data_IF_300966492569
#
_entry.id   IF_300966492569
#
_cell.length_a   1.000
_cell.length_b   1.000
_cell.length_c   1.000
_cell.angle_alpha   90.00
_cell.angle_beta   90.00
_cell.angle_gamma   90.00
#
_symmetry.space_group_name_H-M   'P 1'
#
loop_
_entity.id
_entity.type
_entity.pdbx_description
1 polymer ?
#
# COMPACT_ATOMS: atom_id res chain seq x y z
N UNK A 1 -13.72 24.28 -2.31
CA UNK A 1 -12.33 24.46 -2.90
C UNK A 1 -11.58 23.43 -2.05
N UNK A 2 -10.73 23.04 -2.42
CA UNK A 2 -9.44 22.55 -1.92
C UNK A 2 -8.16 23.38 -2.83
N UNK A 3 -7.56 23.51 -2.19
CA UNK A 3 -6.20 24.63 -2.93
C UNK A 3 -5.41 23.29 -2.46
N UNK A 4 -4.63 23.42 -4.34
CA UNK A 4 -3.64 22.34 -4.67
C UNK A 4 -2.62 23.13 -4.26
N UNK A 5 -1.60 22.82 -3.45
CA UNK A 5 -0.03 23.46 -3.42
C UNK A 5 0.77 22.20 -4.08
N UNK A 6 1.47 23.02 -5.16
CA UNK A 6 2.34 21.99 -6.16
C UNK A 6 3.84 23.01 -5.61
N UNK A 7 4.74 22.26 -5.44
CA UNK A 7 6.09 22.63 -5.16
C UNK A 7 7.09 21.84 -6.01
N UNK A 8 7.99 22.50 -6.60
CA UNK A 8 9.32 21.58 -6.89
C UNK A 8 10.84 21.78 -5.78
N UNK A 9 10.84 20.56 -4.93
CA UNK A 9 11.98 20.26 -4.43
C UNK A 9 13.37 19.61 -5.10
N UNK A 10 14.15 20.53 -5.22
CA UNK A 10 15.39 20.23 -6.10
C UNK A 10 15.90 18.67 -5.16
N UNK A 11 16.07 17.48 -5.99
CA UNK A 11 16.20 16.55 -5.26
C UNK A 11 17.82 16.45 -5.41
N UNK A 12 18.94 17.40 -6.04
CA UNK A 12 19.96 17.42 -6.39
C UNK A 12 20.34 18.88 -5.22
N UNK A 13 21.40 19.12 -4.17
CA UNK A 13 21.38 19.86 -2.88
C UNK A 13 22.84 20.58 -3.43
N UNK A 14 23.66 20.27 -5.39
CA UNK A 14 24.67 20.77 -5.24
C UNK A 14 24.73 22.63 -4.78
N UNK A 15 26.28 23.32 -4.87
CA UNK A 15 26.55 24.29 -4.42
C UNK A 15 25.80 25.48 -5.06
N UNK A 16 24.92 26.29 -4.18
CA UNK A 16 25.00 27.18 -4.94
C UNK A 16 23.54 27.81 -4.98
N UNK A 17 22.55 26.83 -4.69
CA UNK A 17 21.06 26.99 -4.14
C UNK A 17 20.36 26.91 -2.52
N UNK A 18 21.51 26.64 -1.98
CA UNK A 18 21.05 27.02 -0.36
C UNK A 18 20.17 27.92 0.16
N UNK A 19 19.75 29.09 -0.50
CA UNK A 19 18.90 29.86 0.18
C UNK A 19 17.49 29.67 -0.65
N UNK A 20 17.50 29.26 -2.35
CA UNK A 20 15.98 28.47 -2.37
C UNK A 20 15.21 27.82 -1.82
N UNK A 21 16.23 26.50 -1.56
CA UNK A 21 16.08 25.13 -1.07
C UNK A 21 15.36 25.59 -0.01
N UNK A 22 16.36 26.56 1.14
CA UNK A 22 15.47 26.57 2.05
C UNK A 22 14.11 27.59 2.12
N UNK A 23 14.04 28.39 1.20
CA UNK A 23 12.60 29.12 1.24
C UNK A 23 11.68 28.23 0.86
N UNK A 24 12.03 27.27 -0.18
CA UNK A 24 11.12 26.16 -0.68
C UNK A 24 10.41 25.09 0.14
N UNK A 25 11.59 24.81 1.13
CA UNK A 25 11.22 23.90 2.56
C UNK A 25 10.56 24.60 3.81
N UNK A 26 10.61 26.14 3.49
CA UNK A 26 9.61 26.98 4.36
C UNK A 26 8.56 27.36 4.42
N UNK A 27 8.25 27.01 2.72
CA UNK A 27 7.04 27.55 2.29
C UNK A 27 5.91 26.17 2.54
N UNK A 28 7.04 25.03 2.22
CA UNK A 28 6.27 23.23 2.20
C UNK A 28 5.67 23.48 3.94
N UNK A 29 6.39 23.89 4.22
CA UNK A 29 6.27 23.65 5.63
C UNK A 29 5.14 24.51 6.73
N UNK A 30 4.94 25.68 5.74
CA UNK A 30 3.59 26.11 5.93
C UNK A 30 2.92 25.95 5.72
N UNK A 31 2.70 25.71 4.38
CA UNK A 31 1.70 24.83 3.64
C UNK A 31 1.16 23.65 4.66
N UNK A 32 1.89 22.69 4.71
CA UNK A 32 1.56 21.73 5.46
C UNK A 32 1.14 21.87 7.01
N UNK A 33 1.28 23.13 7.43
CA UNK A 33 0.87 23.69 8.96
C UNK A 33 -0.44 24.47 8.88
N UNK A 34 -0.95 25.19 7.44
CA UNK A 34 -2.07 25.59 7.57
C UNK A 34 -3.28 24.43 7.09
N UNK A 35 -2.59 23.16 6.25
CA UNK A 35 -3.34 21.95 5.93
C UNK A 35 -3.87 21.11 7.27
N UNK A 36 -2.99 21.29 7.81
CA UNK A 36 -3.02 20.42 9.45
C UNK A 36 -4.22 21.40 9.75
N UNK A 37 -4.12 22.41 10.17
CA UNK A 37 -5.33 23.27 10.46
C UNK A 37 -6.62 23.53 9.93
N UNK A 38 -6.65 23.38 8.68
CA UNK A 38 -7.81 22.97 8.15
C UNK A 38 -8.41 21.76 8.64
N UNK A 39 -7.64 20.73 8.52
CA UNK A 39 -8.03 19.38 9.05
C UNK A 39 -8.75 19.49 10.30
N UNK A 40 -7.99 20.30 11.30
CA UNK A 40 -9.08 20.17 13.01
C UNK A 40 -9.56 21.10 12.93
N UNK A 41 -9.95 22.31 12.41
CA UNK A 41 -11.10 23.06 12.14
C UNK A 41 -12.69 22.28 11.34
N UNK A 42 -11.98 21.45 10.24
CA UNK A 42 -13.27 20.47 9.55
C UNK A 42 -13.64 19.31 10.50
N UNK A 43 -12.49 18.83 11.23
CA UNK A 43 -13.09 17.50 12.43
C UNK A 43 -13.91 18.91 13.42
N UNK A 44 -13.08 19.65 13.75
CA UNK A 44 -14.26 20.20 15.03
C UNK A 44 -15.65 20.92 14.72
N UNK A 45 -16.00 21.26 12.97
CA UNK A 45 -17.17 21.39 12.44
C UNK A 45 -18.02 20.06 12.29
N UNK A 46 -17.32 18.85 12.20
CA UNK A 46 -17.76 17.78 11.62
C UNK A 46 -18.48 16.89 13.56
N UNK A 47 -17.52 17.29 14.51
CA UNK A 47 -17.85 17.17 16.17
C UNK A 47 -19.12 17.83 16.28
N UNK A 48 -19.34 18.86 15.66
CA UNK A 48 -20.85 19.60 16.34
C UNK A 48 -21.90 19.22 15.13
N UNK A 49 -21.48 19.12 13.87
CA UNK A 49 -22.67 18.40 13.06
C UNK A 49 -23.39 17.01 12.73
N UNK A 50 -22.47 16.23 13.40
CA UNK A 50 -22.47 14.58 13.62
C UNK A 50 -22.37 13.69 12.15
N UNK A 51 -21.19 12.76 11.82
CA UNK A 51 -20.94 12.25 10.96
C UNK A 51 -22.48 11.76 10.09
N UNK A 52 -23.60 11.17 11.04
CA UNK A 52 -24.38 10.70 10.23
C UNK A 52 -25.49 12.03 9.32
N UNK A 53 -25.12 13.38 9.58
CA UNK A 53 -25.62 14.23 9.00
C UNK A 53 -24.69 14.81 7.52
N UNK A 54 -23.68 14.75 7.73
CA UNK A 54 -22.76 15.40 7.06
C UNK A 54 -21.75 14.27 6.06
N UNK A 55 -22.14 13.39 5.31
CA UNK A 55 -21.61 12.07 4.68
C UNK A 55 -20.31 12.71 3.56
N UNK A 56 -20.95 13.87 2.60
CA UNK A 56 -19.79 14.82 1.95
C UNK A 56 -18.91 15.54 2.67
N UNK A 57 -19.42 16.21 3.71
CA UNK A 57 -18.14 16.57 4.66
C UNK A 57 -17.22 15.47 5.24
N UNK A 58 -17.58 14.48 5.81
CA UNK A 58 -16.99 14.14 6.23
C UNK A 58 -16.19 13.01 4.80
N UNK A 59 -16.62 12.67 3.82
CA UNK A 59 -15.34 12.07 3.00
C UNK A 59 -14.58 13.28 2.48
N UNK A 60 -14.97 14.39 2.31
CA UNK A 60 -13.81 15.71 2.33
C UNK A 60 -12.65 15.57 3.33
N UNK A 61 -12.87 15.32 4.29
CA UNK A 61 -12.23 15.43 5.63
C UNK A 61 -10.92 14.47 5.49
N UNK A 62 -11.80 12.68 5.61
CA UNK A 62 -11.00 11.59 5.01
C UNK A 62 -9.98 12.11 4.03
N UNK A 63 -10.80 11.97 3.05
CA UNK A 63 -9.71 12.35 1.69
C UNK A 63 -8.52 13.68 2.28
N UNK A 64 -8.78 14.96 2.71
CA UNK A 64 -7.54 15.80 3.33
C UNK A 64 -6.96 15.09 4.44
N UNK A 65 -7.64 13.91 5.36
CA UNK A 65 -6.79 13.24 6.15
C UNK A 65 -5.31 12.30 5.46
N UNK A 66 -5.92 11.62 4.68
CA UNK A 66 -5.11 10.92 3.75
C UNK A 66 -4.29 11.47 3.18
N UNK A 67 -4.62 12.93 2.20
CA UNK A 67 -3.68 13.45 1.38
C UNK A 67 -2.51 14.05 2.62
N UNK A 68 -2.82 14.35 3.67
CA UNK A 68 -1.45 14.87 4.60
C UNK A 68 -1.09 13.80 5.03
N UNK A 69 -1.55 12.43 5.32
CA UNK A 69 -0.73 11.29 5.46
C UNK A 69 0.18 10.94 4.72
N UNK A 70 -0.34 10.69 3.48
CA UNK A 70 0.68 10.40 2.13
C UNK A 70 1.39 11.72 2.14
N UNK A 71 1.65 12.96 2.32
CA UNK A 71 2.29 13.96 2.15
C UNK A 71 3.68 13.62 3.48
N UNK A 72 3.16 13.37 5.04
CA UNK A 72 4.59 13.21 5.97
C UNK A 72 4.30 11.41 5.49
N UNK A 73 4.22 10.52 5.08
CA UNK A 73 4.98 9.13 4.64
C UNK A 73 6.01 10.06 3.63
N UNK A 74 5.76 10.38 2.58
CA UNK A 74 6.69 11.11 1.65
C UNK A 74 7.87 11.93 1.66
N UNK A 75 7.50 12.96 2.28
CA UNK A 75 8.02 14.48 2.51
C UNK A 75 8.71 14.63 3.35
N UNK A 76 7.71 14.75 4.72
CA UNK A 76 8.17 15.06 6.03
C UNK A 76 7.58 14.22 7.33
N UNK A 77 8.64 13.09 6.62
CA UNK A 77 8.04 11.90 7.96
C UNK A 77 8.30 12.25 9.78
N UNK A 78 7.54 12.38 9.63
CA UNK A 78 6.96 13.47 11.36
C UNK A 78 7.03 12.40 12.77
N UNK A 79 6.96 11.32 12.14
CA UNK A 79 7.11 9.82 13.12
C UNK A 79 5.73 9.61 13.78
N UNK A 80 4.81 10.75 13.67
CA UNK A 80 3.16 10.50 13.92
C UNK A 80 2.30 10.08 13.14
N UNK A 81 2.64 9.11 12.10
CA UNK A 81 2.48 8.41 10.42
C UNK A 81 0.63 7.78 11.58
N UNK A 82 1.12 6.94 12.62
CA UNK A 82 -0.14 5.87 13.42
C UNK A 82 -1.28 6.76 13.61
N UNK A 83 -1.05 7.90 14.38
CA UNK A 83 -2.14 8.97 15.05
C UNK A 83 -2.91 9.20 13.67
N UNK A 84 -2.16 9.33 12.67
CA UNK A 84 -3.05 10.39 11.76
C UNK A 84 -3.43 8.97 10.81
N UNK A 85 -3.25 7.52 10.38
CA UNK A 85 -3.67 6.69 10.26
C UNK A 85 -4.97 6.62 10.64
N UNK A 86 -4.53 6.12 12.21
CA UNK A 86 -5.85 5.83 13.47
C UNK A 86 -6.55 6.67 13.38
N UNK A 87 -7.10 7.77 13.18
CA UNK A 87 -7.64 9.03 12.93
C UNK A 87 -8.74 8.78 11.68
N UNK A 88 -7.91 8.63 10.77
CA UNK A 88 -8.50 8.25 9.36
C UNK A 88 -9.43 7.06 9.90
N UNK A 89 -8.83 5.88 9.93
CA UNK A 89 -9.49 4.67 10.50
C UNK A 89 -10.64 5.06 11.02
N UNK A 90 -10.81 5.62 12.04
CA UNK A 90 -11.99 5.81 12.67
C UNK A 90 -12.92 6.51 12.30
N UNK A 91 -12.38 7.71 11.44
CA UNK A 91 -13.47 8.59 10.28
C UNK A 91 -14.34 7.59 9.54
N UNK A 92 -13.37 6.71 8.87
CA UNK A 92 -14.04 5.55 8.03
C UNK A 92 -14.83 4.97 8.34
N UNK A 93 -14.53 4.37 9.93
CA UNK A 93 -15.49 3.52 10.36
C UNK A 93 -16.72 4.14 10.95
N UNK A 94 -16.92 5.22 11.00
CA UNK A 94 -17.88 6.09 11.57
C UNK A 94 -18.94 5.97 10.03
N UNK A 95 -18.10 7.02 9.23
CA UNK A 95 -18.51 7.09 7.49
C UNK A 95 -19.41 5.52 7.15
N UNK A 96 -18.93 4.68 7.16
CA UNK A 96 -19.50 3.60 7.11
C UNK A 96 -20.71 2.71 8.15
N UNK A 97 -20.42 3.10 9.18
CA UNK A 97 -21.57 3.24 10.17
C UNK A 97 -22.81 3.94 10.01
N UNK A 98 -22.99 4.90 9.68
CA UNK A 98 -24.66 5.71 9.78
C UNK A 98 -23.98 5.96 7.97
N UNK A 99 -23.44 5.47 7.14
CA UNK A 99 -24.21 5.97 5.53
C UNK A 99 -24.02 4.11 4.57
N UNK A 100 -23.41 3.03 5.78
CA UNK A 100 -23.48 1.89 4.79
C UNK A 100 -23.86 0.75 5.27
N UNK A 101 -25.22 1.39 6.11
CA UNK A 101 -26.20 0.11 6.90
C UNK A 101 -27.37 -0.20 5.56
N UNK A 102 -27.10 -1.41 5.32
CA UNK A 102 -27.84 -1.94 4.22
C UNK A 102 -27.93 -3.77 4.76
N UNK A 103 -27.94 -3.65 5.84
CA UNK A 103 -27.81 -5.50 7.04
C UNK A 103 -27.25 -5.28 7.90
N UNK A 104 -26.35 -6.22 8.40
CA UNK A 104 -26.23 -6.17 9.80
C UNK A 104 -24.92 -5.84 9.49
N UNK A 105 -24.19 -5.65 8.80
CA UNK A 105 -22.68 -5.31 8.92
C UNK A 105 -22.44 -4.38 7.39
N UNK A 106 -21.90 -3.07 7.66
CA UNK A 106 -21.86 -1.69 6.82
C UNK A 106 -21.19 -2.31 5.85
N UNK A 107 -21.70 -1.73 4.70
CA UNK A 107 -21.22 -2.14 3.52
C UNK A 107 -20.40 -0.75 2.40
N UNK A 108 -18.93 -0.74 2.07
CA UNK A 108 -18.79 0.25 1.14
C UNK A 108 -19.40 0.76 0.08
N UNK A 109 -19.86 -0.57 -0.70
CA UNK A 109 -21.26 -0.07 -2.13
C UNK A 109 -21.99 0.48 -1.64
N UNK A 110 -22.61 0.35 -0.44
CA UNK A 110 -23.64 1.64 -0.11
C UNK A 110 -23.63 2.91 0.31
N UNK A 111 -22.31 3.39 0.73
CA UNK A 111 -21.53 4.59 1.07
C UNK A 111 -21.56 5.21 -0.17
N UNK A 112 -20.93 4.35 -1.37
CA UNK A 112 -20.46 4.68 -2.88
C UNK A 112 -22.15 5.44 -2.96
N UNK A 113 -23.09 4.46 -3.04
CA UNK A 113 -24.84 4.36 -3.53
C UNK A 113 -25.73 5.58 -2.56
N UNK A 114 -25.10 5.82 -1.72
CA UNK A 114 -25.55 6.97 -0.34
C UNK A 114 -24.97 8.38 -1.32
N UNK A 115 -23.96 8.45 -1.95
CA UNK A 115 -23.20 9.63 -2.56
C UNK A 115 -23.54 9.66 -3.98
N UNK A 116 -24.20 8.89 -4.37
CA UNK A 116 -24.36 9.16 -6.14
C UNK A 116 -25.66 10.10 -5.75
N UNK A 117 -25.45 11.53 -6.76
CA UNK A 117 -26.41 12.40 -7.22
C UNK A 117 -26.72 11.95 -8.87
N UNK A 118 -28.24 11.98 -8.99
CA UNK A 118 -28.59 11.55 -10.61
C UNK A 118 -27.85 12.66 -11.34
N UNK A 119 -26.83 11.55 -12.31
CA UNK A 119 -25.93 12.36 -13.00
C UNK A 119 -26.72 11.42 -14.55
N UNK A 120 -26.25 12.62 -15.42
CA UNK A 120 -26.89 12.03 -16.95
C UNK A 120 -25.57 11.23 -17.12
N UNK A 121 -25.01 10.79 -17.01
CA UNK A 121 -23.90 9.68 -17.26
C UNK A 121 -24.04 8.62 -16.51
N UNK A 122 -24.56 7.56 -16.80
CA UNK A 122 -25.07 6.21 -16.23
C UNK A 122 -23.77 5.84 -14.98
N UNK A 123 -22.54 5.84 -15.74
CA UNK A 123 -21.48 5.07 -15.55
C UNK A 123 -20.04 5.34 -14.86
N UNK A 124 -20.16 6.58 -14.75
CA UNK A 124 -18.72 7.86 -14.64
C UNK A 124 -19.66 8.27 -12.68
N UNK A 125 -18.26 7.87 -11.52
CA UNK A 125 -18.54 8.49 -10.45
C UNK A 125 -18.24 9.99 -10.34
N UNK A 126 -19.01 10.14 -9.59
CA UNK A 126 -18.95 11.82 -9.70
C UNK A 126 -17.72 12.05 -8.34
N UNK A 127 -17.44 12.85 -7.92
CA UNK A 127 -15.96 13.99 -7.58
C UNK A 127 -16.26 12.82 -6.56
N UNK A 128 -17.29 13.26 -5.43
CA UNK A 128 -17.38 12.91 -4.06
C UNK A 128 -17.37 10.92 -3.64
N UNK A 129 -17.96 10.05 -4.96
CA UNK A 129 -17.05 9.13 -4.89
C UNK A 129 -16.53 8.62 -5.47
N UNK A 130 -15.64 9.22 -6.47
CA UNK A 130 -14.36 8.68 -6.87
C UNK A 130 -13.42 9.35 -5.76
N UNK A 131 -13.50 10.01 -4.92
CA UNK A 131 -12.74 10.54 -3.95
C UNK A 131 -12.74 9.80 -2.89
N UNK A 132 -14.26 9.15 -2.27
CA UNK A 132 -14.32 7.79 -1.13
C UNK A 132 -13.49 6.66 -1.82
N UNK A 133 -13.73 6.57 -3.36
CA UNK A 133 -13.49 5.01 -3.37
C UNK A 133 -11.80 4.85 -3.54
N UNK A 134 -11.02 6.23 -3.74
CA UNK A 134 -9.80 6.40 -3.99
C UNK A 134 -8.62 6.48 -2.38
N UNK A 135 -9.42 7.55 -1.80
CA UNK A 135 -9.05 7.62 -0.37
C UNK A 135 -8.98 6.37 0.35
N UNK A 136 -10.34 5.78 0.41
CA UNK A 136 -10.69 4.80 1.23
C UNK A 136 -9.67 3.34 0.62
N UNK A 137 -9.43 3.04 -0.74
CA UNK A 137 -8.47 2.25 -1.13
C UNK A 137 -7.02 2.27 -0.83
N UNK A 138 -6.81 3.58 -0.56
CA UNK A 138 -5.28 4.51 0.11
C UNK A 138 -5.36 4.24 1.32
N UNK A 139 -5.97 4.19 2.72
CA UNK A 139 -6.73 4.35 3.34
C UNK A 139 -6.20 2.38 3.95
N UNK A 140 -6.76 1.34 2.96
CA UNK A 140 -7.33 0.24 2.88
C UNK A 140 -6.07 -0.96 3.30
N UNK A 141 -5.38 -0.13 2.15
CA UNK A 141 -3.82 -0.62 1.45
C UNK A 141 -3.23 -0.08 3.20
N UNK A 142 -2.75 0.84 3.30
CA UNK A 142 -2.01 1.68 5.20
C UNK A 142 -2.59 0.87 5.82
N UNK A 143 -3.32 0.51 5.91
CA UNK A 143 -3.78 -0.64 7.32
C UNK A 143 -3.09 -1.82 6.72
N UNK A 144 -3.54 -2.36 6.21
CA UNK A 144 -2.84 -3.91 5.20
C UNK A 144 -1.33 -3.95 5.92
N UNK A 145 -0.45 -2.72 5.55
CA UNK A 145 0.88 -2.44 4.82
C UNK A 145 1.02 -2.17 6.76
N UNK A 146 0.79 -1.36 7.11
CA UNK A 146 1.02 -1.12 8.42
C UNK A 146 0.30 -2.37 9.89
N UNK A 147 -0.19 -3.23 9.43
CA UNK A 147 -0.41 -4.30 10.40
C UNK A 147 0.55 -5.06 10.21
N UNK A 148 1.12 -5.66 9.03
CA UNK A 148 2.34 -6.23 8.62
C UNK A 148 4.29 -5.81 10.29
N UNK A 149 3.81 -4.43 10.06
CA UNK A 149 5.19 -4.21 10.49
C UNK A 149 5.15 -3.76 11.92
N UNK A 150 3.70 -3.70 12.33
CA UNK A 150 2.88 -3.48 13.77
C UNK A 150 2.23 -4.55 14.50
N UNK A 151 2.74 -5.85 14.25
CA UNK A 151 2.43 -7.33 14.50
C UNK A 151 1.11 -7.52 15.16
N UNK A 152 -0.18 -7.03 14.14
CA UNK A 152 -1.29 -6.90 14.59
C UNK A 152 -2.62 -7.19 13.59
N UNK A 153 -3.89 -7.54 14.04
CA UNK A 153 -4.74 -7.47 12.58
C UNK A 153 -4.84 -6.50 12.12
N UNK A 154 -5.11 -6.20 11.03
CA UNK A 154 -5.85 -4.63 9.79
C UNK A 154 -7.08 -4.68 10.92
N UNK A 155 -6.95 -3.13 10.95
CA UNK A 155 -8.56 -2.48 11.57
C UNK A 155 -9.57 -2.75 11.28
N UNK A 156 -9.23 -2.48 9.37
CA UNK A 156 -10.29 -3.10 8.86
C UNK A 156 -10.45 -3.79 7.97
N UNK A 157 -10.28 -5.11 8.75
CA UNK A 157 -10.47 -6.53 8.57
C UNK A 157 -12.07 -6.94 8.71
N UNK A 158 -12.76 -5.97 8.94
CA UNK A 158 -14.15 -6.82 9.10
C UNK A 158 -14.76 -6.48 7.76
N UNK A 159 -13.96 -5.19 6.94
CA UNK A 159 -14.70 -5.28 5.23
C UNK A 159 -14.20 -5.90 4.38
N UNK A 160 -12.79 -6.77 4.21
CA UNK A 160 -12.26 -7.52 3.35
C UNK A 160 -12.95 -8.35 3.42
N UNK A 161 -14.11 -9.29 3.76
CA UNK A 161 -15.04 -9.78 3.41
C UNK A 161 -15.88 -9.52 2.11
N UNK A 162 -16.15 -7.93 2.14
CA UNK A 162 -16.68 -7.52 0.53
C UNK A 162 -16.12 -7.58 0.18
N UNK A 163 -14.65 -6.94 -0.29
CA UNK A 163 -13.79 -6.98 -1.56
C UNK A 163 -13.70 -8.78 -1.85
N UNK A 164 -13.46 -9.61 -1.11
CA UNK A 164 -13.62 -10.83 -1.54
C UNK A 164 -14.84 -11.69 -2.32
N UNK A 165 -15.71 -10.81 -2.00
CA UNK A 165 -17.48 -11.19 -2.58
C UNK A 165 -17.01 -10.48 -3.81
N UNK A 166 -16.35 -9.27 -4.00
CA UNK A 166 -16.74 -8.41 -5.20
C UNK A 166 -16.29 -8.74 -6.93
N UNK A 167 -15.54 -10.10 -6.82
CA UNK A 167 -15.09 -10.74 -7.94
C UNK A 167 -16.30 -11.38 -8.77
N UNK A 168 -17.58 -11.25 -8.21
CA UNK A 168 -18.46 -12.08 -8.87
C UNK A 168 -19.35 -11.76 -9.57
N UNK A 169 -19.12 -10.51 -10.74
CA UNK A 169 -20.18 -9.55 -11.50
C UNK A 169 -20.83 -8.09 -11.16
N UNK A 170 -19.65 -7.66 -10.20
CA UNK A 170 -20.23 -6.04 -10.18
C UNK A 170 -19.11 -5.64 -9.88
N UNK A 171 -18.81 -4.12 -10.41
CA UNK A 171 -17.35 -3.77 -10.28
C UNK A 171 -17.14 -3.26 -8.57
N UNK A 172 -16.23 -3.45 -8.33
CA UNK A 172 -15.35 -3.22 -7.16
C UNK A 172 -15.81 -2.32 -6.80
N UNK A 173 -16.19 -2.52 -5.36
CA UNK A 173 -16.43 -1.28 -4.17
C UNK A 173 -14.87 -0.29 -4.54
N UNK A 174 -14.11 -1.18 -4.33
CA UNK A 174 -12.67 0.18 -3.49
C UNK A 174 -11.63 -0.44 -5.25
N UNK A 175 -10.76 0.14 -5.78
CA UNK A 175 -10.00 -0.40 -7.05
C UNK A 175 -8.44 -0.11 -6.23
N UNK A 176 -8.16 -1.08 -5.38
CA UNK A 176 -6.73 -1.18 -4.46
C UNK A 176 -5.71 -1.80 -6.10
N UNK A 177 -6.28 -2.31 -7.02
CA UNK A 177 -5.47 -2.60 -8.15
C UNK A 177 -5.15 -1.62 -9.12
N UNK A 178 -5.67 -0.25 -9.27
CA UNK A 178 -5.64 0.55 -9.75
C UNK A 178 -4.85 1.46 -8.95
N UNK A 179 -4.44 1.51 -7.55
CA UNK A 179 -3.34 2.49 -6.98
C UNK A 179 -2.36 1.74 -7.20
N UNK A 180 -2.09 0.00 -7.01
CA UNK A 180 -0.88 -0.49 -6.36
C UNK A 180 -0.09 -1.33 -7.78
N UNK A 181 -1.15 -1.36 -8.56
CA UNK A 181 -1.18 -2.55 -9.89
C UNK A 181 -0.92 -3.87 -9.08
N UNK A 182 -1.37 -3.88 -7.87
CA UNK A 182 -1.51 -5.30 -7.25
C UNK A 182 -3.00 -5.76 -7.12
N UNK A 183 -3.62 -6.93 -7.68
CA UNK A 183 -4.62 -7.42 -7.41
C UNK A 183 -4.80 -7.68 -5.82
N UNK A 184 -6.14 -7.19 -5.43
CA UNK A 184 -6.66 -6.80 -4.29
C UNK A 184 -6.62 -7.88 -3.46
N UNK A 185 -6.86 -9.29 -4.03
CA UNK A 185 -6.68 -10.80 -3.25
C UNK A 185 -4.88 -10.57 -2.72
N UNK A 186 -4.36 -10.25 -3.23
CA UNK A 186 -2.61 -10.40 -2.41
C UNK A 186 -2.78 -9.90 -1.36
N UNK A 187 -3.06 -8.40 -1.32
CA UNK A 187 -3.42 -7.44 -0.32
C UNK A 187 -4.09 -7.79 0.98
N UNK A 188 -4.91 -8.60 0.42
CA UNK A 188 -5.85 -9.41 1.83
C UNK A 188 -5.08 -10.44 2.09
N UNK A 189 -4.72 -11.37 0.90
CA UNK A 189 -3.14 -12.90 1.64
C UNK A 189 -2.60 -11.68 2.62
N UNK A 190 -2.15 -11.02 2.37
CA UNK A 190 -0.70 -10.00 3.00
C UNK A 190 -1.46 -9.80 4.68
N UNK A 191 -2.62 -9.44 4.29
CA UNK A 191 -3.54 -9.12 5.73
C UNK A 191 -3.87 -10.42 6.60
N UNK A 192 -4.00 -11.56 5.93
CA UNK A 192 -4.40 -12.96 6.31
C UNK A 192 -2.70 -13.52 7.22
N UNK A 193 -1.53 -13.23 6.63
CA UNK A 193 -0.54 -13.50 7.16
C UNK A 193 -0.19 -12.22 8.37
N UNK A 194 -0.47 -11.42 8.17
CA UNK A 194 -0.03 -10.45 9.62
C UNK A 194 -0.96 -10.62 10.56
N UNK A 195 -2.43 -11.43 10.07
CA UNK A 195 -3.41 -11.66 11.31
C UNK A 195 -2.38 -13.25 12.26
N UNK A 196 -2.31 -14.06 11.08
CA UNK A 196 -1.02 -15.45 11.44
C UNK A 196 -0.02 -14.50 12.06
N UNK A 197 0.73 -13.79 12.02
CA UNK A 197 1.98 -13.56 12.73
C UNK A 197 1.56 -12.99 13.65
N UNK A 198 0.64 -11.59 14.06
CA UNK A 198 -0.02 -11.68 15.61
C UNK A 198 -0.76 -12.80 16.26
N UNK A 199 -1.24 -14.02 15.94
CA UNK A 199 -2.02 -15.25 16.37
C UNK A 199 -0.72 -15.88 16.82
N UNK A 200 0.55 -16.45 15.90
CA UNK A 200 1.42 -17.33 16.53
C UNK A 200 2.29 -16.31 17.79
N UNK A 201 2.62 -14.92 17.40
CA UNK A 201 3.28 -14.16 18.95
C UNK A 201 2.06 -14.68 20.29
N UNK A 202 0.91 -14.41 20.31
CA UNK A 202 -0.38 -14.42 20.75
C UNK A 202 -0.09 -15.99 21.72
N UNK A 203 0.00 -17.37 21.02
CA UNK A 203 -0.02 -18.95 21.47
C UNK A 203 1.41 -18.56 21.94
N UNK A 204 2.76 -18.17 20.71
CA UNK A 204 4.22 -18.25 22.15
C UNK A 204 4.08 -17.52 23.36
N UNK A 205 3.31 -16.51 23.84
CA UNK A 205 3.54 -15.59 24.76
C UNK A 205 2.56 -16.76 26.09
N UNK A 206 1.16 -17.55 25.43
CA UNK A 206 0.80 -18.27 26.69
C UNK A 206 1.15 -19.57 26.62
N UNK A 207 2.14 -19.71 25.72
CA UNK A 207 2.95 -21.12 25.96
C UNK A 207 1.89 -22.22 25.05
N UNK A 208 0.61 -21.67 24.45
CA UNK A 208 -0.01 -22.77 23.34
C UNK A 208 0.35 -22.93 22.57
N UNK A 209 1.82 -22.93 21.67
CA UNK A 209 2.01 -22.69 20.15
C UNK A 209 1.83 -23.60 19.84
N UNK A 210 0.61 -24.40 18.94
CA UNK A 210 0.42 -25.67 17.94
C UNK A 210 1.73 -25.41 16.83
N UNK A 211 2.22 -26.18 16.64
CA UNK A 211 3.46 -26.16 15.44
C UNK A 211 2.37 -26.98 14.26
N UNK A 212 1.55 -27.56 14.19
CA UNK A 212 0.80 -28.40 13.42
C UNK A 212 -0.52 -27.22 12.91
N UNK A 213 -0.92 -26.53 13.65
CA UNK A 213 -1.82 -25.47 13.91
C UNK A 213 -1.13 -24.37 12.97
N UNK A 214 -0.44 -23.77 12.78
CA UNK A 214 0.75 -22.33 12.28
C UNK A 214 1.11 -23.31 11.24
N UNK A 215 1.42 -24.81 10.91
CA UNK A 215 1.68 -25.17 9.17
C UNK A 215 0.73 -24.98 9.07
N UNK A 216 -0.60 -25.94 9.15
CA UNK A 216 -2.22 -25.51 8.71
C UNK A 216 -2.34 -24.70 8.31
N UNK A 217 -2.45 -23.49 9.20
CA UNK A 217 -2.71 -22.05 8.82
C UNK A 217 -2.10 -21.18 7.50
N UNK A 218 -0.71 -21.36 8.10
CA UNK A 218 0.24 -20.88 6.93
C UNK A 218 0.18 -21.65 5.28
N UNK A 219 -0.25 -23.03 5.17
CA UNK A 219 -0.47 -23.32 3.86
C UNK A 219 -1.83 -23.60 3.28
N UNK A 220 -2.92 -22.90 4.12
CA UNK A 220 -3.56 -22.48 3.38
C UNK A 220 -3.35 -20.94 2.69
N UNK A 221 -2.71 -20.33 3.45
CA UNK A 221 -2.63 -18.78 3.06
C UNK A 221 -1.50 -18.81 1.91
N UNK A 222 -0.20 -19.84 1.48
CA UNK A 222 0.62 -19.98 0.80
C UNK A 222 -0.23 -20.61 -0.74
N UNK A 223 -1.21 -21.68 -0.33
CA UNK A 223 -2.32 -22.39 -1.64
C UNK A 223 -2.65 -20.99 -2.16
N UNK A 224 -3.22 -19.76 -1.83
CA UNK A 224 -3.91 -19.25 -2.07
C UNK A 224 -3.42 -18.36 -3.05
N UNK A 225 -1.74 -18.25 -2.81
CA UNK A 225 -0.56 -17.56 -3.59
C UNK A 225 0.14 -18.03 -4.73
N UNK A 226 0.08 -19.35 -4.25
CA UNK A 226 0.79 -20.71 -5.27
C UNK A 226 -0.26 -20.25 -6.55
N UNK A 227 -1.95 -21.18 -6.11
CA UNK A 227 -3.26 -20.85 -7.24
C UNK A 227 -3.02 -19.58 -8.21
N UNK A 228 -2.78 -18.39 -7.01
CA UNK A 228 -2.59 -17.26 -8.10
C UNK A 228 -1.95 -16.87 -8.84
N UNK A 229 -0.67 -17.69 -8.47
CA UNK A 229 0.47 -17.36 -9.32
C UNK A 229 0.72 -18.11 -10.46
N UNK A 230 -0.18 -19.92 -10.61
CA UNK A 230 -0.53 -20.44 -11.89
C UNK A 230 -1.57 -19.59 -12.43
N UNK A 231 -2.27 -18.80 -12.21
CA UNK A 231 -3.10 -18.29 -12.96
C UNK A 231 -2.90 -16.79 -13.62
N UNK A 232 -2.15 -16.74 -12.93
CA UNK A 232 -1.29 -15.20 -13.36
C UNK A 232 -0.47 -16.06 -15.07
N UNK A 233 0.41 -17.24 -14.69
CA UNK A 233 1.23 -17.54 -15.09
C UNK A 233 0.34 -18.09 -16.47
N UNK A 234 -0.56 -18.84 -16.73
CA UNK A 234 -1.91 -18.93 -17.33
C UNK A 234 -2.71 -17.89 -18.62
N UNK A 235 -2.33 -16.92 -17.84
CA UNK A 235 -3.96 -16.18 -18.46
C UNK A 235 -3.01 -14.80 -18.33
N UNK A 236 -1.71 -14.67 -18.14
CA UNK A 236 -0.77 -13.29 -17.89
C UNK A 236 -1.53 -12.13 -16.59
N UNK A 237 -0.70 -11.23 -16.52
CA UNK A 237 -1.39 -10.33 -15.68
C UNK A 237 -2.76 -9.93 -15.70
N UNK A 238 -3.94 -10.19 -16.52
CA UNK A 238 -5.03 -10.20 -16.70
C UNK A 238 -6.05 -10.76 -15.25
N UNK A 239 -7.09 -10.09 -15.00
CA UNK A 239 -8.10 -11.05 -14.58
C UNK A 239 -8.99 -10.66 -16.24
N UNK A 240 -9.88 -11.80 -16.83
CA UNK A 240 -10.33 -11.66 -17.97
C UNK A 240 -11.45 -10.34 -18.29
N UNK A 241 -11.60 -9.90 -17.16
CA UNK A 241 -13.03 -8.56 -17.32
C UNK A 241 -12.88 -7.35 -18.04
N UNK A 242 -11.25 -7.17 -17.80
CA UNK A 242 -11.46 -5.04 -17.77
C UNK A 242 -10.10 -5.38 -19.28
N UNK A 243 -10.67 -5.19 -20.52
CA UNK A 243 -10.45 -4.80 -21.93
C UNK A 243 -9.57 -3.54 -21.61
N UNK A 244 -9.83 -2.27 -20.97
CA UNK A 244 -9.34 -1.30 -20.87
C UNK A 244 -8.24 -1.14 -19.93
N UNK A 245 -7.36 -0.32 -20.69
CA UNK A 245 -6.48 0.30 -19.92
C UNK A 245 -6.60 0.93 -19.34
N UNK A 246 -6.24 0.86 -17.54
CA UNK A 246 -6.63 1.66 -16.27
C UNK A 246 -5.94 3.05 -16.75
N UNK A 247 -6.64 4.19 -16.28
CA UNK A 247 -6.53 5.54 -16.32
C UNK A 247 -5.36 5.83 -15.75
N UNK A 248 -5.00 5.35 -13.92
CA UNK A 248 -3.42 5.66 -13.61
C UNK A 248 -2.23 4.97 -14.62
N UNK A 249 -2.43 3.22 -14.55
CA UNK A 249 -1.82 2.93 -15.49
C UNK A 249 -1.36 3.49 -16.59
N UNK A 250 -2.14 3.96 -17.62
CA UNK A 250 -2.05 4.64 -18.97
C UNK A 250 -1.05 5.81 -18.56
N UNK A 251 -1.18 6.59 -17.61
CA UNK A 251 -0.93 7.91 -16.69
C UNK A 251 0.65 7.50 -16.74
N UNK A 252 0.97 6.43 -15.44
CA UNK A 252 2.05 6.38 -15.04
C UNK A 252 3.20 5.74 -16.00
N UNK A 253 2.72 4.88 -17.18
CA UNK A 253 3.54 4.29 -17.91
C UNK A 253 3.81 5.25 -19.48
N UNK A 254 3.09 6.66 -19.27
CA UNK A 254 3.76 7.31 -20.52
C UNK A 254 4.55 8.50 -19.32
N UNK A 255 4.29 8.91 -18.04
CA UNK A 255 5.64 8.98 -17.39
C UNK A 255 6.82 8.45 -17.06
N UNK A 256 7.18 7.43 -17.31
CA UNK A 256 8.04 6.49 -17.19
C UNK A 256 8.47 6.42 -18.04
N UNK A 257 7.87 6.67 -19.20
CA UNK A 257 8.99 6.54 -20.62
C UNK A 257 10.02 7.61 -21.04
N UNK A 258 11.23 7.27 -21.18
CA UNK A 258 12.51 8.04 -21.28
C UNK A 258 12.49 9.05 -22.62
N UNK A 259 12.06 8.43 -23.53
CA UNK A 259 11.76 9.02 -25.28
C UNK A 259 10.27 9.88 -25.20
N UNK A 260 9.24 9.66 -24.75
CA UNK A 260 7.90 9.80 -24.65
C UNK A 260 7.30 9.19 -25.71
N UNK A 261 7.81 8.31 -26.60
CA UNK A 261 6.89 7.42 -26.98
C UNK A 261 6.29 6.42 -26.16
N UNK A 262 4.96 6.35 -26.89
CA UNK A 262 4.12 5.63 -26.05
C UNK A 262 4.76 4.13 -25.95
N UNK A 263 4.42 2.86 -24.95
CA UNK A 263 5.19 2.30 -24.77
C UNK A 263 4.11 1.28 -25.49
N UNK A 264 4.96 0.52 -26.39
CA UNK A 264 4.10 -0.67 -27.27
C UNK A 264 3.29 -1.44 -26.44
N UNK A 265 2.15 -1.28 -26.39
CA UNK A 265 1.33 -2.36 -25.32
C UNK A 265 1.10 -3.59 -25.96
N UNK A 266 2.37 -3.91 -26.72
CA UNK A 266 2.35 -5.37 -27.24
C UNK A 266 4.15 -5.78 -25.85
N UNK A 267 4.32 -4.76 -25.11
CA UNK A 267 5.55 -5.37 -24.26
C UNK A 267 4.31 -5.52 -23.16
N UNK A 268 4.66 -6.75 -22.70
CA UNK A 268 3.71 -7.69 -21.22
C UNK A 268 3.45 -6.38 -20.23
N UNK A 269 2.33 -6.28 -19.45
CA UNK A 269 1.66 -5.42 -18.30
C UNK A 269 3.29 -6.04 -17.65
N UNK A 270 3.71 -4.39 -16.63
CA UNK A 270 4.81 -4.84 -15.37
C UNK A 270 3.91 -6.21 -14.21
N UNK A 271 5.27 -6.94 -14.15
CA UNK A 271 4.86 -8.32 -12.86
C UNK A 271 4.49 -7.83 -11.48
N UNK A 272 3.69 -6.62 -11.33
CA UNK A 272 3.88 -6.01 -10.42
C UNK A 272 2.84 -6.67 -9.41
N UNK A 273 1.40 -7.47 -9.71
CA UNK A 273 1.26 -8.82 -9.10
C UNK A 273 1.65 -9.32 -8.30
N UNK A 274 2.74 -10.24 -9.68
CA UNK A 274 3.82 -11.03 -9.23
C UNK A 274 4.85 -10.65 -8.16
N UNK A 275 5.32 -9.27 -8.06
CA UNK A 275 6.42 -8.97 -7.26
C UNK A 275 6.08 -8.93 -5.73
N UNK A 276 4.43 -8.58 -5.48
CA UNK A 276 3.65 -8.89 -4.17
C UNK A 276 3.09 -10.00 -3.77
N UNK A 277 2.85 -11.13 -4.45
CA UNK A 277 2.99 -12.57 -4.34
C UNK A 277 4.32 -13.15 -4.03
N UNK A 278 5.22 -12.78 -4.63
CA UNK A 278 6.51 -13.28 -3.85
C UNK A 278 6.84 -12.29 -2.48
N UNK A 279 6.82 -11.58 -2.65
CA UNK A 279 7.19 -10.97 -1.09
C UNK A 279 6.21 -11.12 -0.18
N UNK A 280 5.09 -11.24 -0.27
CA UNK A 280 3.87 -12.02 0.65
C UNK A 280 4.25 -13.27 1.09
N UNK A 281 5.09 -14.19 -0.14
CA UNK A 281 5.47 -15.42 0.04
C UNK A 281 6.64 -15.37 1.29
N UNK A 282 7.35 -14.44 0.86
CA UNK A 282 9.04 -14.59 1.74
C UNK A 282 8.57 -14.09 3.21
N UNK A 283 7.19 -13.15 3.52
CA UNK A 283 6.79 -12.93 4.61
C UNK A 283 6.04 -14.00 5.08
N UNK A 284 5.58 -14.72 4.67
CA UNK A 284 4.66 -15.81 5.07
C UNK A 284 5.64 -16.77 5.44
N UNK A 285 6.82 -17.25 4.78
CA UNK A 285 7.55 -17.81 5.32
C UNK A 285 8.58 -17.46 6.36
N UNK A 286 9.00 -16.12 6.31
CA UNK A 286 9.65 -15.41 7.56
C UNK A 286 8.47 -15.86 8.98
N UNK A 287 7.41 -15.88 9.10
CA UNK A 287 6.64 -15.67 10.26
C UNK A 287 5.87 -16.95 10.52
N UNK A 288 6.40 -18.28 9.55
CA UNK A 288 6.56 -19.62 9.49
C UNK A 288 8.16 -20.24 10.71
N UNK A 289 9.19 -19.70 9.83
CA UNK A 289 10.57 -19.92 10.45
C UNK A 289 10.41 -19.81 11.63
N UNK A 290 10.97 -20.63 12.61
CA UNK A 290 11.73 -20.92 14.16
C UNK A 290 13.32 -21.72 13.83
N UNK A 291 13.97 -20.65 13.48
CA UNK A 291 15.42 -20.74 14.13
C UNK A 291 16.15 -21.31 12.08
N UNK A 292 17.40 -21.79 12.08
CA UNK A 292 18.14 -22.01 11.05
C UNK A 292 18.15 -23.04 9.73
N UNK A 293 16.85 -23.38 9.98
CA UNK A 293 16.44 -24.56 8.86
C UNK A 293 15.27 -24.07 8.41
N UNK A 294 16.08 -24.02 7.16
CA UNK A 294 15.05 -23.52 5.81
C UNK A 294 15.68 -22.15 5.79
N UNK A 295 16.71 -21.70 5.43
CA UNK A 295 17.16 -20.47 4.41
C UNK A 295 17.39 -20.92 2.93
N UNK A 296 17.27 -22.12 2.49
CA UNK A 296 17.05 -22.19 1.01
C UNK A 296 15.40 -21.93 0.12
N UNK A 297 14.33 -22.15 1.22
CA UNK A 297 13.13 -21.74 0.73
C UNK A 297 12.78 -20.11 0.59
N UNK A 298 13.14 -19.60 1.69
CA UNK A 298 13.90 -18.13 1.64
C UNK A 298 14.66 -17.68 1.07
N UNK A 299 15.46 -18.33 0.49
CA UNK A 299 16.39 -17.89 -0.51
C UNK A 299 15.67 -17.51 -1.88
N UNK A 300 14.85 -18.92 -2.24
CA UNK A 300 14.37 -18.82 -3.61
C UNK A 300 13.57 -18.13 -3.72
N UNK A 301 12.63 -17.61 -2.96
CA UNK A 301 11.51 -16.67 -2.97
C UNK A 301 11.79 -15.58 -2.83
N UNK A 302 13.25 -14.87 -1.92
CA UNK A 302 14.03 -13.91 -2.49
C UNK A 302 14.44 -13.71 -3.96
N UNK A 303 14.86 -14.64 -4.09
CA UNK A 303 15.19 -14.52 -5.94
C UNK A 303 14.25 -14.33 -6.93
N UNK A 304 12.81 -15.28 -6.48
CA UNK A 304 11.76 -14.80 -7.18
C UNK A 304 11.54 -13.27 -7.58
N UNK A 305 11.67 -12.81 -6.24
CA UNK A 305 11.10 -11.19 -6.11
C UNK A 305 12.16 -10.57 -6.74
N UNK A 306 13.18 -10.35 -6.44
CA UNK A 306 14.43 -9.74 -7.17
C UNK A 306 14.30 -10.04 -8.84
N UNK A 307 14.26 -11.13 -8.97
CA UNK A 307 14.07 -11.47 -10.57
C UNK A 307 12.64 -10.50 -11.23
N UNK A 308 11.36 -10.66 -10.57
CA UNK A 308 10.43 -9.95 -11.11
C UNK A 308 10.78 -8.31 -11.08
N UNK A 309 11.28 -7.84 -10.01
CA UNK A 309 11.54 -6.42 -9.81
C UNK A 309 12.28 -6.13 -11.02
N UNK A 310 13.62 -6.90 -11.27
CA UNK A 310 14.29 -6.52 -12.36
C UNK A 310 13.57 -6.42 -14.07
N UNK A 311 12.16 -7.01 -13.76
CA UNK A 311 11.43 -6.30 -15.18
C UNK A 311 10.70 -5.29 -15.09
N UNK A 312 10.51 -4.72 -14.13
CA UNK A 312 10.00 -3.34 -13.61
C UNK A 312 10.91 -2.44 -14.45
N UNK A 313 10.31 -1.88 -15.73
CA UNK A 313 10.84 -0.78 -16.49
C UNK A 313 10.63 0.61 -15.99
N UNK A 314 8.88 0.68 -15.65
CA UNK A 314 8.78 2.52 -15.63
C UNK A 314 8.95 2.87 -13.63
N UNK A 315 9.73 3.57 -13.49
CA UNK A 315 10.45 4.54 -12.67
C UNK A 315 9.06 4.87 -11.63
N UNK A 316 8.11 5.54 -11.65
CA UNK A 316 6.93 5.55 -11.41
C UNK A 316 5.96 4.77 -10.44
N UNK A 317 5.78 3.60 -10.92
CA UNK A 317 4.97 1.92 -10.18
C UNK A 317 6.20 1.91 -9.07
N UNK A 318 7.49 1.90 -9.09
CA UNK A 318 8.63 1.83 -7.67
C UNK A 318 7.96 1.99 -6.57
N UNK A 319 7.14 3.58 -6.25
CA UNK A 319 6.87 4.10 -5.24
C UNK A 319 5.93 3.50 -4.35
N UNK A 320 4.51 1.87 -4.71
CA UNK A 320 4.32 1.37 -4.80
C UNK A 320 4.87 0.20 -4.14
N UNK A 321 5.85 -0.31 -4.80
CA UNK A 321 6.54 -1.16 -4.33
C UNK A 321 7.45 -1.54 -3.12
N UNK A 322 7.74 0.01 -2.15
CA UNK A 322 8.28 0.42 -1.19
C UNK A 322 8.30 -1.32 0.26
N UNK A 323 6.79 -1.69 0.29
CA UNK A 323 7.00 -2.93 0.81
C UNK A 323 7.20 -4.03 0.63
N UNK A 324 6.93 -4.52 -0.32
CA UNK A 324 7.51 -5.85 -1.34
C UNK A 324 9.14 -5.64 -1.20
N UNK A 325 9.96 -4.36 -1.84
CA UNK A 325 11.54 -4.33 -1.50
C UNK A 325 11.81 -4.53 -0.34
N UNK A 326 10.84 -3.51 0.80
CA UNK A 326 11.36 -4.15 2.26
C UNK A 326 11.97 -5.45 2.76
N UNK A 327 10.54 -6.16 2.64
CA UNK A 327 10.66 -7.77 3.19
C UNK A 327 11.15 -8.19 1.93
N UNK A 328 11.75 -8.04 0.54
CA UNK A 328 12.59 -8.61 -0.02
C UNK A 328 14.12 -8.46 0.77
N UNK A 329 14.34 -7.22 0.61
CA UNK A 329 15.56 -7.16 1.13
C UNK A 329 15.93 -7.41 2.51
N UNK A 330 14.95 -7.10 3.64
CA UNK A 330 15.23 -7.97 5.00
C UNK A 330 15.72 -9.04 4.83
N UNK A 331 14.91 -10.22 4.28
CA UNK A 331 15.22 -11.70 4.31
C UNK A 331 16.23 -11.81 3.15
N UNK A 332 17.09 -11.00 2.20
CA UNK A 332 18.21 -11.28 1.41
C UNK A 332 19.51 -11.87 2.09
N UNK A 333 19.61 -12.87 1.78
CA UNK A 333 21.09 -13.66 1.99
C UNK A 333 22.46 -12.69 1.27
N UNK A 334 23.30 -12.77 1.95
CA UNK A 334 24.51 -11.83 1.55
C UNK A 334 25.08 -12.10 0.04
N UNK A 335 24.69 -13.28 -0.81
CA UNK A 335 25.03 -13.74 -2.11
C UNK A 335 24.09 -12.61 -2.75
N UNK A 336 22.47 -12.47 -2.36
CA UNK A 336 21.61 -11.75 -3.00
C UNK A 336 21.44 -10.26 -2.66
N UNK A 337 22.38 -9.76 -1.39
CA UNK A 337 22.78 -8.77 -1.54
C UNK A 337 22.56 -7.21 -2.38
N UNK A 338 23.37 -7.94 -3.51
CA UNK A 338 23.76 -7.41 -4.83
C UNK A 338 22.36 -6.89 -5.76
N UNK A 339 21.71 -8.03 -5.48
CA UNK A 339 20.60 -8.12 -6.70
C UNK A 339 19.83 -6.88 -6.37
N UNK A 340 19.66 -7.00 -4.87
CA UNK A 340 18.18 -5.92 -3.73
C UNK A 340 19.17 -4.09 -4.34
N UNK A 341 20.35 -4.35 -3.88
CA UNK A 341 21.24 -2.97 -4.42
C UNK A 341 21.12 -2.73 -5.67
N UNK A 342 20.97 -3.26 -6.71
CA UNK A 342 20.81 -3.14 -8.02
C UNK A 342 19.44 -2.54 -8.53
N UNK A 343 18.07 -3.21 -7.52
CA UNK A 343 16.81 -2.29 -7.73
C UNK A 343 16.99 -1.23 -7.19
N UNK A 344 17.60 -1.35 -5.96
CA UNK A 344 17.51 -0.07 -5.08
C UNK A 344 18.02 0.90 -6.29
N UNK A 345 19.19 0.65 -6.73
CA UNK A 345 19.44 1.65 -7.41
C UNK A 345 19.19 2.20 -8.65
N UNK A 346 18.09 1.61 -9.34
CA UNK A 346 17.26 1.86 -10.37
C UNK A 346 16.31 2.56 -9.80
N UNK A 347 16.12 3.00 -8.98
CA UNK A 347 15.36 3.86 -7.83
C UNK A 347 15.02 5.74 -8.61
N UNK A 348 16.26 5.39 -8.78
CA UNK A 348 17.24 6.71 -8.98
C UNK A 348 16.80 7.89 -7.74
N UNK A 349 16.54 9.09 -8.33
CA UNK A 349 15.52 10.10 -7.55
C UNK A 349 14.18 9.70 -6.20
N UNK A 350 13.74 8.69 -6.65
CA UNK A 350 12.51 8.26 -5.55
C UNK A 350 13.93 7.70 -3.93
N UNK A 351 14.69 7.37 -4.05
CA UNK A 351 15.44 7.15 -2.75
C UNK A 351 15.72 8.58 -1.74
N UNK A 352 15.30 9.99 -2.91
CA UNK A 352 15.69 10.66 -2.19
C UNK A 352 14.86 11.14 -0.85
N UNK A 353 13.47 10.48 -1.12
CA UNK A 353 12.31 10.57 -0.43
C UNK A 353 11.40 9.51 0.38
N UNK A 354 11.21 10.07 1.50
CA UNK A 354 9.53 8.60 2.30
C UNK A 354 10.02 7.63 2.09
N UNK A 355 8.98 6.77 1.83
CA UNK A 355 9.11 5.53 2.28
C UNK A 355 9.89 4.73 1.34
N UNK A 356 10.32 5.17 -0.09
CA UNK A 356 11.41 4.12 -0.42
C UNK A 356 12.67 4.13 0.02
N UNK A 357 13.24 5.81 0.77
CA UNK A 357 14.15 6.18 1.44
C UNK A 357 13.79 5.45 2.75
N UNK A 358 13.17 5.20 3.58
CA UNK A 358 13.14 4.40 4.50
C UNK A 358 13.47 2.82 4.56
N UNK A 359 12.60 2.28 3.19
CA UNK A 359 12.59 1.47 3.24
C UNK A 359 14.22 1.03 3.19
N UNK A 360 15.22 1.88 1.95
CA UNK A 360 16.49 1.21 2.00
C UNK A 360 16.83 1.48 3.56
N UNK A 361 16.84 2.51 4.14
CA UNK A 361 17.65 2.40 5.52
C UNK A 361 17.55 1.91 6.82
N UNK A 362 16.22 0.94 6.30
CA UNK A 362 16.26 -0.10 7.17
C UNK A 362 16.56 -1.40 6.45
N UNK A 363 16.67 -1.80 5.29
CA UNK A 363 17.57 -2.77 4.91
C UNK A 363 18.64 -2.70 5.38
N UNK A 364 19.93 -1.59 4.89
CA UNK A 364 20.79 -1.53 5.41
C UNK A 364 21.09 -1.99 6.28
N UNK A 365 20.32 -1.43 7.34
CA UNK A 365 20.25 -1.74 9.13
C UNK A 365 20.52 -2.92 9.60
N UNK A 366 19.56 -3.69 9.08
CA UNK A 366 19.15 -4.93 9.32
C UNK A 366 20.47 -6.02 8.68
N UNK A 367 21.04 -5.51 7.52
CA UNK A 367 22.24 -6.48 7.10
C UNK A 367 23.20 -6.32 7.88
N UNK A 368 23.45 -4.96 8.53
CA UNK A 368 24.50 -4.62 9.45
C UNK A 368 24.79 -5.22 10.68
N UNK A 369 23.32 -5.15 11.15
CA UNK A 369 22.81 -6.04 12.34
C UNK A 369 22.80 -7.75 12.38
N UNK A 370 22.47 -7.88 10.76
CA UNK A 370 23.26 -9.45 10.78
C UNK A 370 24.66 -9.82 10.61
N UNK A 371 25.19 -8.72 10.27
CA UNK A 371 26.92 -9.13 9.94
C UNK A 371 27.53 -8.85 10.98
N UNK A 372 27.55 -8.34 12.05
CA UNK A 372 27.55 -8.07 13.53
C UNK A 372 27.25 -9.50 14.27
N UNK A 373 26.37 -9.90 14.23
CA UNK A 373 25.98 -11.29 14.98
C UNK A 373 26.90 -12.36 14.38
N UNK A 374 27.31 -12.31 12.64
CA UNK A 374 28.34 -13.49 12.59
C UNK A 374 29.32 -13.09 12.63
N UNK A 375 30.19 -12.01 13.35
CA UNK A 375 31.36 -12.01 13.70
C UNK A 375 31.97 -12.15 15.14
N UNK A 376 30.88 -12.54 15.80
CA UNK A 376 31.10 -12.99 17.31
C UNK A 376 30.56 -14.42 17.42
#
# INVERSE_FOLDING_TARGET
MSSLFLSFIPADLSVGHGSCTSRTWDELQKQASDALGSIQRDLQRLRERGVENSLSDSVHLLANMMQQLGFELAIMPSGNWQTHLDAATGLFEQILEHHGKTGSTPQISAVLSNLSRPSWAADALNTEQGAFRFFSSILLIADIISSTVLNRRAKLSTYHSELRRSGLRQQPSLDLEEITGCQAWVLLAISDISTLSRWKTDQMMSGELSRTELISRASSIDEVLHKGLERIDRHGERDQSSESSRPLESLLNQLGSPSGQPYDSSAGRLPLTRIWIHAARTYLLSVKLDGATKASELQTSVEQATSSFGMVTSTPWLRWLAWPLCVTGVNASKEQRPAVRGIIDSMCSLKAFGTIRSTFDIIEKVWQSQDAAYSL
#
